data_IF_104844630020
#
_entry.id   IF_104844630020
#
_cell.length_a   1.000
_cell.length_b   1.000
_cell.length_c   1.000
_cell.angle_alpha   90.00
_cell.angle_beta   90.00
_cell.angle_gamma   90.00
#
_symmetry.space_group_name_H-M   'P 1'
#
loop_
_entity.id
_entity.type
_entity.pdbx_description
1 polymer ?
#
# COMPACT_ATOMS: atom_id res chain seq x y z
N UNK A 1 -3.31 21.94 -32.55
CA UNK A 1 -4.26 20.87 -32.05
C UNK A 1 -3.53 20.72 -30.71
N UNK A 2 -4.52 20.85 -29.98
CA UNK A 2 -4.12 20.29 -27.87
C UNK A 2 -4.05 19.35 -28.06
N UNK A 3 -2.65 18.93 -27.31
CA UNK A 3 -2.85 17.88 -26.75
C UNK A 3 -3.03 17.69 -25.15
N UNK A 4 -4.13 17.01 -24.64
CA UNK A 4 -4.89 17.16 -23.21
C UNK A 4 -3.82 15.96 -22.74
N UNK A 5 -3.02 16.43 -22.66
CA UNK A 5 -2.28 15.67 -21.29
C UNK A 5 -2.99 14.92 -20.09
N UNK A 6 -3.84 14.25 -20.48
CA UNK A 6 -4.35 13.26 -18.71
C UNK A 6 -3.28 12.74 -17.67
N UNK A 7 -3.51 13.53 -16.74
CA UNK A 7 -2.37 13.41 -15.58
C UNK A 7 -2.12 12.21 -15.04
N UNK A 8 -3.22 11.02 -14.94
CA UNK A 8 -3.44 9.78 -14.19
C UNK A 8 -2.40 8.56 -14.59
N UNK A 9 -1.67 8.83 -15.62
CA UNK A 9 -0.72 7.33 -16.56
C UNK A 9 0.96 7.64 -17.01
N UNK A 10 1.99 8.59 -16.13
CA UNK A 10 2.81 7.46 -16.03
C UNK A 10 3.62 8.08 -14.77
N UNK A 11 3.38 7.06 -13.80
CA UNK A 11 4.21 6.74 -12.78
C UNK A 11 5.36 5.81 -13.85
N UNK A 12 6.96 5.99 -14.14
CA UNK A 12 7.46 5.45 -14.30
C UNK A 12 7.65 4.13 -14.26
N UNK A 13 6.98 3.35 -14.50
CA UNK A 13 6.81 1.68 -13.93
C UNK A 13 8.57 1.51 -14.63
N UNK A 14 9.74 1.44 -13.41
CA UNK A 14 10.93 0.75 -13.62
C UNK A 14 10.96 0.14 -14.07
N UNK A 15 11.54 -0.46 -15.39
CA UNK A 15 11.39 -1.13 -16.45
C UNK A 15 11.84 -2.28 -15.99
N UNK A 16 10.74 -3.02 -15.49
CA UNK A 16 11.27 -4.63 -14.18
C UNK A 16 10.69 -4.66 -13.21
N UNK A 17 9.69 -3.45 -12.57
CA UNK A 17 8.77 -4.13 -11.48
C UNK A 17 7.77 -4.73 -11.78
N UNK A 18 7.63 -5.45 -10.66
CA UNK A 18 6.50 -6.72 -10.88
C UNK A 18 4.84 -5.94 -10.00
N UNK A 19 4.24 -4.97 -10.92
CA UNK A 19 3.12 -4.38 -10.45
C UNK A 19 2.15 -5.47 -9.85
N UNK A 20 2.05 -5.03 -8.20
CA UNK A 20 1.15 -5.95 -7.78
C UNK A 20 -0.23 -5.26 -7.80
N UNK A 21 -1.26 -5.84 -8.29
CA UNK A 21 -2.58 -5.42 -8.47
C UNK A 21 -3.82 -5.78 -7.42
N UNK A 22 -3.47 -6.02 -6.37
CA UNK A 22 -4.29 -6.63 -5.65
C UNK A 22 -4.80 -8.54 -5.81
N UNK A 23 -5.80 -8.98 -4.80
CA UNK A 23 -5.99 -8.07 -3.45
C UNK A 23 -4.81 -7.76 -2.20
N UNK A 24 -5.35 -6.77 -2.02
CA UNK A 24 -4.41 -6.51 -0.67
C UNK A 24 -4.45 -6.89 0.09
N UNK A 25 -3.52 -7.33 1.20
CA UNK A 25 -3.31 -8.36 3.10
C UNK A 25 -4.31 -7.18 3.27
N UNK A 26 -5.18 -7.52 3.87
CA UNK A 26 -6.28 -7.19 4.85
C UNK A 26 -6.45 -7.47 6.01
N UNK A 27 -6.37 -6.22 7.02
CA UNK A 27 -5.70 -6.19 8.47
C UNK A 27 -7.24 -5.45 9.56
N UNK A 28 -8.35 -5.95 8.68
CA UNK A 28 -10.10 -6.12 9.91
C UNK A 28 -9.96 -6.88 10.70
N UNK A 29 -9.34 -8.23 10.63
CA UNK A 29 -9.53 -9.49 11.41
C UNK A 29 -8.26 -9.33 12.98
N UNK A 30 -7.47 -8.00 12.70
CA UNK A 30 -7.12 -7.75 14.17
C UNK A 30 -7.60 -6.46 14.97
N UNK A 31 -8.53 -5.70 14.33
CA UNK A 31 -9.47 -4.82 14.35
C UNK A 31 -9.63 -4.65 16.31
N UNK A 32 -10.05 -5.99 16.59
CA UNK A 32 -10.73 -6.75 17.73
C UNK A 32 -8.96 -6.70 19.02
N UNK A 33 -7.86 -6.99 18.57
CA UNK A 33 -6.61 -7.27 19.16
C UNK A 33 -6.39 -5.79 20.31
N UNK A 34 -5.68 -5.58 20.79
CA UNK A 34 -5.07 -4.92 21.83
C UNK A 34 -4.50 -3.77 21.27
N UNK A 35 -4.62 -2.93 21.41
CA UNK A 35 -3.67 -1.51 20.69
C UNK A 35 -2.60 -1.43 20.71
N UNK A 36 -1.70 -2.14 21.43
CA UNK A 36 0.11 -2.86 21.30
C UNK A 36 -0.04 -3.58 19.88
N UNK A 37 -0.67 -4.61 20.01
CA UNK A 37 -0.78 -5.32 18.85
C UNK A 37 -0.94 -4.62 17.91
N UNK A 38 -2.38 -3.91 17.57
CA UNK A 38 -2.70 -3.13 16.00
C UNK A 38 -1.36 -2.05 15.77
N UNK A 39 -0.58 -1.50 16.68
CA UNK A 39 1.06 -0.86 16.24
C UNK A 39 1.72 -1.73 15.67
N UNK A 40 1.59 -3.02 16.01
CA UNK A 40 2.60 -4.17 16.01
C UNK A 40 2.11 -4.67 14.19
N UNK A 41 0.75 -4.95 14.30
CA UNK A 41 0.29 -5.23 12.62
C UNK A 41 0.79 -4.14 12.03
N UNK A 42 0.55 -2.49 12.15
CA UNK A 42 0.86 -1.33 11.39
C UNK A 42 2.39 -1.16 11.11
N UNK A 43 3.14 -1.52 12.04
CA UNK A 43 4.42 -1.31 11.34
C UNK A 43 5.23 -2.52 10.78
N UNK A 44 4.25 -3.89 11.15
CA UNK A 44 4.47 -5.37 10.27
C UNK A 44 4.06 -4.82 8.53
N UNK A 45 2.69 -4.03 8.51
CA UNK A 45 2.22 -3.61 7.18
C UNK A 45 3.09 -2.74 6.57
N UNK A 46 3.66 -1.78 6.71
CA UNK A 46 4.53 -0.79 6.60
C UNK A 46 5.88 -1.70 5.97
N UNK A 47 6.52 -2.23 7.07
CA UNK A 47 7.43 -3.19 6.83
C UNK A 47 7.61 -3.83 5.61
N UNK A 48 6.41 -4.51 5.13
CA UNK A 48 6.20 -5.27 4.41
C UNK A 48 5.98 -4.63 2.93
N UNK A 49 5.04 -3.41 2.93
CA UNK A 49 5.28 -2.58 1.90
C UNK A 49 6.39 -2.69 1.20
N UNK A 50 7.95 -2.30 2.50
CA UNK A 50 8.96 -1.09 1.98
C UNK A 50 9.78 -2.93 1.27
N UNK A 51 9.38 -3.97 2.07
CA UNK A 51 10.34 -5.38 1.73
C UNK A 51 9.92 -5.65 0.27
N UNK A 52 8.17 -5.14 -0.25
CA UNK A 52 7.94 -5.56 -1.46
C UNK A 52 8.58 -4.64 -2.72
N UNK A 53 8.58 -3.47 -2.14
CA UNK A 53 9.31 -2.02 -3.27
C UNK A 53 10.76 -2.44 -3.12
N UNK A 54 11.38 -2.75 -1.84
CA UNK A 54 12.70 -3.60 -2.25
C UNK A 54 12.58 -5.06 -3.15
N UNK A 55 12.19 -5.96 -3.29
CA UNK A 55 12.17 -6.86 -4.01
C UNK A 55 11.54 -6.19 -5.36
N UNK A 56 11.55 -5.37 -5.71
CA UNK A 56 10.91 -4.57 -7.21
C UNK A 56 9.52 -4.42 -7.33
N UNK A 57 8.78 -4.83 -6.06
CA UNK A 57 7.40 -4.69 -6.36
C UNK A 57 7.00 -3.44 -6.34
N UNK A 58 5.91 -2.61 -7.33
CA UNK A 58 5.26 -1.60 -7.40
C UNK A 58 3.30 -1.79 -6.96
N UNK A 59 3.29 -1.16 -5.54
CA UNK A 59 1.99 -1.00 -5.23
C UNK A 59 1.60 0.09 -6.19
N UNK A 60 0.49 -1.20 -7.01
CA UNK A 60 -0.47 0.58 -7.70
C UNK A 60 -1.39 1.01 -6.28
N UNK A 61 -1.81 0.77 -5.35
CA UNK A 61 -2.19 1.98 -4.23
C UNK A 61 -1.31 2.67 -3.52
N UNK A 62 -0.80 3.91 -4.04
CA UNK A 62 -0.26 4.98 -3.19
C UNK A 62 -0.38 4.80 -1.53
N UNK A 63 0.67 5.18 -1.18
CA UNK A 63 1.17 5.51 0.41
C UNK A 63 0.68 5.73 1.01
N UNK A 64 -0.44 7.04 0.94
CA UNK A 64 -1.31 7.65 1.66
C UNK A 64 -2.58 6.66 2.00
N UNK A 65 -3.57 6.41 0.89
CA UNK A 65 -4.52 5.30 0.74
C UNK A 65 -4.11 3.78 1.36
N UNK A 66 -2.93 3.15 1.07
CA UNK A 66 -2.51 2.02 2.37
C UNK A 66 -2.74 2.54 3.51
N UNK A 67 -1.73 3.59 4.15
CA UNK A 67 -1.94 3.92 5.35
C UNK A 67 -3.30 3.83 6.12
N UNK A 68 -4.00 5.06 5.26
CA UNK A 68 -5.51 4.75 5.37
C UNK A 68 -6.12 3.76 5.69
N UNK A 69 -6.27 3.56 4.89
CA UNK A 69 -6.72 1.72 4.99
C UNK A 69 -6.13 1.34 6.25
N UNK A 70 -4.84 0.95 6.39
CA UNK A 70 -4.85 -0.20 7.92
C UNK A 70 -4.99 0.82 8.68
N UNK A 71 -5.11 1.66 8.79
CA UNK A 71 -5.52 2.80 9.98
C UNK A 71 -7.10 2.85 10.42
N UNK A 72 -7.67 2.92 9.29
CA UNK A 72 -8.91 2.43 9.01
C UNK A 72 -9.52 1.33 9.46
N UNK A 73 -8.83 0.29 9.35
CA UNK A 73 -9.01 -1.46 9.71
C UNK A 73 -8.48 -1.47 10.51
N UNK A 74 -7.33 -1.12 11.30
CA UNK A 74 -6.93 -1.33 12.74
C UNK A 74 -7.61 -0.52 13.78
N UNK A 75 -8.14 0.04 13.51
CA UNK A 75 -8.80 1.33 14.25
C UNK A 75 -7.55 2.07 14.76
N UNK A 76 -6.64 2.31 14.58
CA UNK A 76 -6.13 3.13 15.46
C UNK A 76 -6.03 4.54 14.96
#
# INVERSE_FOLDING_TARGET
>A
MTQILNPAQALPHRTGATIINGPWPTYTQFKGLPERERWTIYELAKAGRGAMEDNGFEMTESYDAFVRRITEELEL
#
